data_IF_063384260352
#
_entry.id   IF_063384260352
#
_cell.length_a   1.000
_cell.length_b   1.000
_cell.length_c   1.000
_cell.angle_alpha   90.00
_cell.angle_beta   90.00
_cell.angle_gamma   90.00
#
_symmetry.space_group_name_H-M   'P 1'
#
loop_
_entity.id
_entity.type
_entity.pdbx_description
1 polymer ?
#
# COMPACT_ATOMS: atom_id res chain seq x y z
N UNK A 1 -4.94 -11.02 5.50
CA UNK A 1 -5.26 -9.66 5.42
C UNK A 1 -4.84 -8.62 5.74
N UNK A 2 -4.02 -8.53 6.95
CA UNK A 2 -3.09 -7.32 7.47
C UNK A 2 -2.05 -6.54 6.12
N UNK A 3 -1.29 -7.50 5.83
CA UNK A 3 -0.34 -6.97 4.71
C UNK A 3 -1.01 -5.72 3.84
N UNK A 4 -2.26 -6.72 3.11
CA UNK A 4 -2.97 -6.02 1.86
C UNK A 4 -3.47 -4.73 2.65
N UNK A 5 -3.74 -4.17 4.10
CA UNK A 5 -4.83 -3.13 4.28
C UNK A 5 -3.42 -2.06 4.78
N UNK A 6 -2.53 -2.55 5.15
CA UNK A 6 -1.78 -1.64 5.96
C UNK A 6 -0.26 -1.38 4.62
N UNK A 7 -0.07 -2.18 3.64
CA UNK A 7 0.45 -1.57 2.46
C UNK A 7 -0.30 -0.87 1.39
N UNK A 8 -1.70 -1.09 1.23
CA UNK A 8 -2.59 -0.14 0.24
C UNK A 8 -2.81 1.52 1.22
N UNK A 9 -2.86 0.97 2.60
CA UNK A 9 -2.97 2.55 3.15
C UNK A 9 -2.00 2.97 3.56
N UNK A 10 -0.80 2.42 3.49
CA UNK A 10 0.88 3.34 3.55
C UNK A 10 0.96 4.17 2.39
N UNK A 11 0.74 3.42 1.29
CA UNK A 11 0.50 4.24 -0.05
C UNK A 11 -0.18 5.34 -0.22
N UNK A 12 -2.03 4.96 0.21
CA UNK A 12 -2.59 6.44 0.57
C UNK A 12 -2.35 7.55 1.27
N UNK A 13 -1.30 7.26 2.27
CA UNK A 13 -0.99 8.24 3.52
C UNK A 13 -0.12 9.14 2.59
N UNK A 14 0.84 8.46 2.15
CA UNK A 14 1.92 8.73 1.75
C UNK A 14 1.97 9.77 0.34
N UNK A 15 0.92 9.62 -0.48
CA UNK A 15 0.14 10.19 -1.62
C UNK A 15 -0.53 11.21 -1.13
N UNK A 16 -1.37 10.89 0.09
CA UNK A 16 -1.77 12.16 0.59
C UNK A 16 -0.78 13.63 1.39
N UNK A 17 0.22 12.79 2.06
CA UNK A 17 1.27 14.00 2.35
C UNK A 17 1.92 14.58 1.26
N UNK A 18 2.01 14.32 -0.48
CA UNK A 18 2.27 14.66 -0.87
C UNK A 18 1.58 15.61 -1.69
N UNK A 19 0.62 15.34 -1.48
CA UNK A 19 -0.48 16.49 -1.83
C UNK A 19 -0.74 17.37 -0.86
N UNK A 20 -1.07 17.41 -0.18
CA UNK A 20 -0.41 18.58 1.38
C UNK A 20 0.33 19.17 1.16
N UNK A 21 1.96 19.10 1.04
CA UNK A 21 2.80 19.68 0.56
C UNK A 21 3.09 20.22 -1.01
N UNK A 22 1.59 20.27 -1.80
CA UNK A 22 2.04 20.56 -3.08
C UNK A 22 3.13 20.36 -3.61
N UNK A 23 3.61 21.59 -4.71
CA UNK A 23 4.49 21.55 -5.25
C UNK A 23 6.46 20.98 -4.22
N UNK A 24 5.87 21.36 -3.39
CA UNK A 24 7.31 21.20 -2.71
C UNK A 24 6.85 19.56 -2.42
N UNK A 25 5.56 18.82 -2.20
CA UNK A 25 5.42 17.61 -1.83
C UNK A 25 6.21 16.86 -3.11
N UNK A 26 7.03 16.94 -4.42
CA UNK A 26 7.28 16.69 -5.37
C UNK A 26 8.93 16.49 -5.50
N UNK A 27 9.63 17.56 -4.38
CA UNK A 27 11.10 18.08 -4.31
C UNK A 27 11.72 17.41 -3.76
N UNK A 28 13.18 17.42 -3.51
CA UNK A 28 13.82 16.23 -2.57
C UNK A 28 14.16 16.88 -1.51
N UNK A 29 13.92 18.31 -1.39
CA UNK A 29 13.77 18.74 0.04
C UNK A 29 13.12 18.65 1.49
N UNK A 30 11.93 17.59 0.57
CA UNK A 30 11.25 17.04 1.50
C UNK A 30 11.01 15.71 1.62
N UNK A 31 11.41 15.21 2.29
CA UNK A 31 11.07 13.58 2.72
C UNK A 31 9.43 12.99 1.91
N UNK A 32 8.66 13.45 1.76
CA UNK A 32 6.94 13.20 1.50
C UNK A 32 7.12 12.23 0.00
N UNK A 33 7.41 12.48 -0.81
CA UNK A 33 8.03 12.27 -2.56
C UNK A 33 8.90 10.27 -1.83
N UNK A 34 10.02 10.63 -1.05
CA UNK A 34 10.55 9.54 -0.82
C UNK A 34 9.34 8.28 0.12
N UNK A 35 8.73 8.71 0.91
CA UNK A 35 7.86 7.97 1.20
C UNK A 35 6.97 7.41 0.53
N UNK A 36 6.11 8.23 -0.80
CA UNK A 36 5.45 7.83 -1.66
C UNK A 36 5.90 6.44 -2.16
N UNK A 37 7.41 6.52 -3.05
CA UNK A 37 8.21 5.58 -3.52
C UNK A 37 8.22 4.30 -2.61
N UNK A 38 8.50 4.57 -1.21
CA UNK A 38 9.53 3.44 -0.37
C UNK A 38 8.28 2.56 -0.49
N UNK A 39 6.39 3.46 -0.20
CA UNK A 39 5.72 2.48 0.62
C UNK A 39 5.23 2.34 -1.11
N UNK A 40 5.36 2.08 -2.11
CA UNK A 40 4.89 1.38 -3.50
C UNK A 40 5.23 0.12 -3.36
N UNK A 41 7.00 -0.20 -2.87
CA UNK A 41 6.95 -1.29 -3.09
C UNK A 41 6.46 -2.63 -2.41
N UNK A 42 5.84 -1.71 -1.10
CA UNK A 42 4.91 -2.56 0.43
C UNK A 42 3.51 -3.75 -0.91
N UNK A 43 3.18 -2.73 -1.76
CA UNK A 43 1.93 -3.47 -2.76
C UNK A 43 2.27 -4.77 -3.66
N UNK A 44 4.04 -4.71 -3.54
CA UNK A 44 4.34 -5.65 -4.91
C UNK A 44 5.22 -6.53 -3.91
N UNK A 45 6.46 -5.89 -3.39
CA UNK A 45 7.06 -7.28 -3.01
C UNK A 45 6.61 -8.07 -1.70
N UNK A 46 6.90 -9.27 -1.37
CA UNK A 46 6.36 -10.19 -1.15
C UNK A 46 4.88 -10.72 -1.06
N UNK A 47 4.49 -10.41 -2.37
CA UNK A 47 3.41 -10.92 -2.80
C UNK A 47 2.68 -9.25 -2.91
N UNK A 48 1.87 -9.11 -4.06
CA UNK A 48 1.32 -8.21 -4.34
C UNK A 48 0.04 -8.34 -3.89
N UNK A 49 -0.63 -6.70 -3.96
CA UNK A 49 -2.33 -7.00 -3.59
C UNK A 49 -3.27 -7.73 -4.21
N UNK A 50 -3.06 -8.24 -5.37
CA UNK A 50 -4.23 -9.22 -5.80
C UNK A 50 -3.76 -10.64 -5.52
N UNK A 51 -2.36 -10.68 -5.24
CA UNK A 51 -1.69 -12.45 -4.26
C UNK A 51 -2.54 -12.43 -3.24
N UNK A 52 -2.39 -11.20 -2.28
CA UNK A 52 -3.22 -10.88 -1.21
C UNK A 52 -4.94 -11.22 -0.92
N UNK A 53 -5.05 -10.39 -2.35
CA UNK A 53 -6.70 -10.71 -2.21
C UNK A 53 -6.83 -11.98 -2.78
N UNK A 54 -6.39 -12.82 -3.53
CA UNK A 54 -6.52 -14.14 -3.73
C UNK A 54 -6.63 -15.31 -2.36
N UNK A 55 -5.31 -14.95 -1.78
CA UNK A 55 -4.88 -16.16 -0.22
C UNK A 55 -6.11 -15.80 0.54
N UNK A 56 -6.63 -13.99 0.68
CA UNK A 56 -7.93 -14.19 1.66
C UNK A 56 -9.08 -14.76 1.00
N UNK A 57 -9.52 -14.39 -0.39
CA UNK A 57 -10.54 -14.90 -0.68
C UNK A 57 -10.99 -16.56 -0.37
N UNK A 58 -9.23 -17.37 -0.87
CA UNK A 58 -9.37 -18.58 -0.32
C UNK A 58 -9.50 -19.17 0.34
N UNK A 59 -8.74 -18.47 1.66
CA UNK A 59 -9.35 -18.51 3.25
C UNK A 59 -10.88 -18.76 3.47
N UNK A 60 -11.33 -17.88 3.08
CA UNK A 60 -12.62 -17.32 3.57
C UNK A 60 -13.27 -18.52 2.48
N UNK A 61 -13.03 -18.67 1.47
CA UNK A 61 -13.86 -19.89 0.95
C UNK A 61 -14.06 -20.83 1.79
N UNK A 62 -12.92 -21.60 2.34
CA UNK A 62 -12.85 -22.62 3.16
C UNK A 62 -13.41 -22.39 4.34
N UNK A 63 -13.64 -21.44 5.10
CA UNK A 63 -13.97 -21.07 6.78
C UNK A 63 -15.48 -21.38 6.43
N UNK A 64 -16.25 -20.76 5.27
CA UNK A 64 -17.79 -20.58 5.08
C UNK A 64 -18.09 -21.66 4.11
N UNK A 65 -17.46 -22.15 3.37
CA UNK A 65 -17.65 -23.50 2.20
C UNK A 65 -17.38 -24.80 2.35
N UNK A 66 -16.17 -25.31 3.33
CA UNK A 66 -16.04 -26.25 3.52
C UNK A 66 -16.16 -26.85 5.22
#
# INVERSE_FOLDING_TARGET
MAKLFASELAVRAADEAVQIHGGYGYIKEYHVERFLRDAKLMTIGEGTSEVQRMIIGRELKKEFWQ
#
